data_IF_958851877467
#
_entry.id   IF_958851877467
#
_cell.length_a   1.000
_cell.length_b   1.000
_cell.length_c   1.000
_cell.angle_alpha   90.00
_cell.angle_beta   90.00
_cell.angle_gamma   90.00
#
_symmetry.space_group_name_H-M   'P 1'
#
loop_
_entity.id
_entity.type
_entity.pdbx_description
1 polymer ?
#
# COMPACT_ATOMS: atom_id res chain seq x y z
N UNK A 1 -5.35 0.31 -12.69
CA UNK A 1 -4.31 -1.03 -12.35
C UNK A 1 -4.84 -2.40 -12.60
N UNK A 2 -4.33 -3.24 -12.92
CA UNK A 2 -4.64 -5.32 -12.68
C UNK A 2 -5.01 -5.17 -11.29
N UNK A 3 -6.41 -6.41 -11.51
CA UNK A 3 -7.07 -6.87 -10.49
C UNK A 3 -5.84 -7.64 -9.71
N UNK A 4 -5.78 -7.60 -8.00
CA UNK A 4 -5.22 -8.28 -6.98
C UNK A 4 -3.67 -7.92 -7.39
N UNK A 5 -3.30 -7.01 -7.88
CA UNK A 5 -2.12 -5.56 -7.36
C UNK A 5 -2.24 -4.77 -6.36
N UNK A 6 -1.91 -5.02 -5.53
CA UNK A 6 -1.59 -4.40 -3.95
C UNK A 6 -0.20 -3.81 -3.75
N UNK A 7 0.12 -2.62 -3.46
CA UNK A 7 1.64 -1.57 -3.91
C UNK A 7 1.58 -1.47 -1.63
N UNK A 8 2.96 -2.13 -1.43
CA UNK A 8 3.36 -2.19 0.25
C UNK A 8 4.73 -1.01 -0.58
N UNK A 9 4.47 0.27 -0.26
CA UNK A 9 5.76 1.23 -0.87
C UNK A 9 6.05 2.25 1.01
N UNK A 10 7.10 2.00 1.25
CA UNK A 10 7.76 2.70 2.50
C UNK A 10 7.69 4.38 1.92
N UNK A 11 6.55 5.19 2.97
CA UNK A 11 6.96 6.60 3.15
C UNK A 11 8.68 7.30 2.55
N UNK A 12 8.88 8.42 1.70
CA UNK A 12 10.02 8.59 1.37
C UNK A 12 10.08 10.28 1.47
N UNK A 13 10.93 11.42 1.72
CA UNK A 13 11.01 11.88 1.80
C UNK A 13 9.78 13.47 0.59
N UNK A 14 9.28 13.27 -0.24
CA UNK A 14 8.30 13.12 -1.24
C UNK A 14 7.14 13.58 -0.17
N UNK A 15 6.79 12.23 0.31
CA UNK A 15 5.14 11.84 1.06
C UNK A 15 5.53 12.49 2.19
N UNK A 16 6.99 12.96 3.06
CA UNK A 16 6.79 13.41 3.92
C UNK A 16 6.27 14.97 4.61
N UNK A 17 6.12 15.49 2.91
CA UNK A 17 5.56 17.08 3.17
C UNK A 17 4.06 16.91 3.13
N UNK A 18 3.61 17.75 3.47
CA UNK A 18 2.20 18.34 4.03
C UNK A 18 1.58 18.07 2.51
N UNK A 19 1.14 17.65 1.12
CA UNK A 19 0.38 18.24 0.22
C UNK A 19 -1.33 17.85 0.50
N UNK A 20 -1.82 19.08 -0.58
CA UNK A 20 -3.09 19.33 -0.93
C UNK A 20 -3.96 18.05 -1.80
N UNK A 21 -4.89 17.99 -0.88
CA UNK A 21 -5.02 16.43 -1.89
C UNK A 21 -6.83 16.79 -2.13
N UNK A 22 -7.74 17.28 -1.21
CA UNK A 22 -9.16 17.45 -1.98
C UNK A 22 -9.85 18.42 -0.55
N UNK A 23 -10.63 19.26 -0.86
CA UNK A 23 -11.57 20.22 -0.58
C UNK A 23 -13.02 19.33 -0.52
N UNK A 24 -13.38 18.89 0.86
CA UNK A 24 -14.90 18.05 0.97
C UNK A 24 -16.04 19.18 1.27
N UNK A 25 -17.18 19.64 0.34
CA UNK A 25 -18.17 20.03 0.92
C UNK A 25 -18.88 18.73 1.48
N UNK A 26 -18.84 19.29 2.80
CA UNK A 26 -19.60 18.18 3.49
C UNK A 26 -21.19 17.67 3.82
N UNK A 27 -21.56 16.87 3.89
CA UNK A 27 -23.18 16.72 3.91
C UNK A 27 -23.66 17.12 5.60
N UNK A 28 -22.35 17.56 6.59
CA UNK A 28 -22.75 18.44 7.53
C UNK A 28 -22.25 19.41 7.62
N UNK A 29 -22.54 20.04 6.69
CA UNK A 29 -22.17 21.82 6.37
C UNK A 29 -21.37 22.36 6.19
N UNK A 30 -20.10 21.57 6.56
CA UNK A 30 -19.06 22.40 6.98
C UNK A 30 -18.22 21.63 5.25
N UNK A 31 -16.86 22.54 5.44
CA UNK A 31 -15.89 22.14 4.59
C UNK A 31 -14.86 21.56 5.26
N UNK A 32 -14.56 20.38 4.66
CA UNK A 32 -13.05 19.37 4.86
C UNK A 32 -11.80 19.72 4.28
N UNK A 33 -11.06 20.43 4.84
CA UNK A 33 -9.56 20.46 4.04
C UNK A 33 -8.83 19.37 4.26
N UNK A 34 -8.84 18.33 2.92
CA UNK A 34 -8.14 16.55 3.02
C UNK A 34 -6.53 17.29 2.54
N UNK A 35 -6.27 16.67 3.13
CA UNK A 35 -4.39 16.29 3.12
C UNK A 35 -3.63 14.70 2.76
N UNK A 36 -2.66 14.80 2.50
CA UNK A 36 -1.80 13.97 2.44
C UNK A 36 -0.41 14.68 2.96
N UNK A 37 0.20 13.35 4.14
CA UNK A 37 1.42 13.14 4.53
C UNK A 37 1.51 12.04 5.21
N UNK A 38 2.88 11.43 4.96
CA UNK A 38 3.28 10.23 4.91
C UNK A 38 2.49 8.75 4.41
N UNK A 39 2.02 9.36 3.07
CA UNK A 39 1.30 8.79 2.26
C UNK A 39 0.28 8.34 2.70
N UNK A 40 -1.01 8.99 3.88
CA UNK A 40 -1.98 8.92 4.51
C UNK A 40 -2.96 9.95 4.21
N UNK A 41 -4.14 10.14 4.47
CA UNK A 41 -4.73 11.50 4.21
C UNK A 41 -5.21 11.81 6.14
N UNK A 42 -4.96 12.99 6.34
CA UNK A 42 -4.96 13.55 7.12
C UNK A 42 -5.94 15.02 6.77
N UNK A 43 -6.64 15.66 8.41
CA UNK A 43 -7.51 16.46 8.46
C UNK A 43 -6.78 17.61 8.64
N UNK A 44 -6.87 18.99 7.99
CA UNK A 44 -5.53 20.09 8.29
C UNK A 44 -7.06 20.86 9.12
N UNK A 45 -6.52 21.26 10.54
CA UNK A 45 -6.93 22.24 11.77
C UNK A 45 -5.94 23.09 11.91
N UNK A 46 -6.57 24.16 11.80
CA UNK A 46 -5.69 25.42 12.37
C UNK A 46 -5.59 25.57 13.78
N UNK A 47 -4.73 25.40 14.83
CA UNK A 47 -5.05 25.26 15.96
C UNK A 47 -4.65 27.12 16.59
N UNK A 48 -5.05 27.26 17.69
CA UNK A 48 -4.97 27.87 18.49
C UNK A 48 -3.97 29.05 18.26
N UNK A 49 -2.56 28.86 17.82
CA UNK A 49 -1.30 29.27 17.63
C UNK A 49 -0.98 29.96 16.82
N UNK A 50 -1.69 29.21 15.40
CA UNK A 50 -2.20 29.62 13.86
C UNK A 50 -1.41 28.84 13.47
N UNK A 51 -0.42 27.61 13.95
CA UNK A 51 0.35 26.76 13.29
C UNK A 51 -0.94 25.64 12.67
N UNK A 52 -0.67 24.60 11.36
CA UNK A 52 -1.28 24.18 10.96
C UNK A 52 -1.12 22.67 11.62
N UNK A 53 -2.12 21.99 12.00
CA UNK A 53 -2.16 20.80 12.64
C UNK A 53 -2.59 19.59 11.70
N UNK A 54 -2.27 18.70 11.51
CA UNK A 54 -2.83 17.45 10.40
C UNK A 54 -3.08 16.07 11.50
N UNK A 55 -4.16 16.04 11.60
CA UNK A 55 -5.19 14.96 12.09
C UNK A 55 -5.11 13.60 11.75
N UNK A 56 -4.68 12.68 11.44
CA UNK A 56 -4.62 11.23 11.13
C UNK A 56 -6.21 10.71 10.65
N UNK A 57 -6.35 10.64 9.45
CA UNK A 57 -8.04 10.05 9.13
C UNK A 57 -8.33 8.41 9.14
N UNK A 58 -9.26 8.58 9.76
CA UNK A 58 -9.73 7.09 10.17
C UNK A 58 -9.87 6.32 8.59
N UNK A 59 -9.46 5.32 8.55
CA UNK A 59 -9.84 4.75 7.06
C UNK A 59 -10.42 3.32 7.19
N UNK A 60 -11.45 3.01 7.03
CA UNK A 60 -12.43 1.88 6.87
C UNK A 60 -12.08 0.95 5.90
N UNK A 61 -11.57 1.40 4.76
CA UNK A 61 -11.65 -0.20 3.94
C UNK A 61 -11.00 0.73 2.76
N UNK A 62 -10.03 -0.09 2.02
CA UNK A 62 -9.76 -0.16 0.80
C UNK A 62 -9.85 -1.05 -0.61
N UNK A 63 -10.47 -0.98 -1.59
CA UNK A 63 -11.04 -1.68 -2.13
C UNK A 63 -10.84 -1.26 -3.87
N UNK A 64 -10.79 -2.51 -4.24
CA UNK A 64 -10.87 -2.12 -6.00
C UNK A 64 -12.72 -2.59 -7.16
N UNK A 65 -12.44 -1.80 -7.91
CA UNK A 65 -14.04 -1.98 -8.30
C UNK A 65 -13.23 -1.85 -9.61
N UNK A 66 -14.11 -3.21 -10.59
CA UNK A 66 -14.21 -3.23 -11.63
C UNK A 66 -14.53 -2.43 -12.53
N UNK A 67 -14.10 -2.06 -13.90
CA UNK A 67 -14.18 -0.81 -14.54
C UNK A 67 -14.22 -1.03 -16.10
N UNK A 68 -14.95 -0.69 -16.97
CA UNK A 68 -14.86 -1.11 -18.68
C UNK A 68 -13.62 -1.44 -19.10
N UNK A 69 -13.49 -2.56 -20.06
CA UNK A 69 -12.31 -3.49 -20.66
C UNK A 69 -10.97 -3.55 -19.65
N UNK A 70 -11.45 -4.56 -18.54
CA UNK A 70 -10.77 -5.69 -17.41
C UNK A 70 -10.13 -4.99 -16.62
N UNK A 71 -10.09 -3.19 -16.57
CA UNK A 71 -9.16 -2.42 -15.76
C UNK A 71 -9.99 -2.22 -14.33
N UNK A 72 -9.28 -2.42 -13.35
CA UNK A 72 -9.76 -1.90 -12.12
C UNK A 72 -8.96 -0.50 -11.27
N UNK A 73 -10.06 0.12 -10.44
CA UNK A 73 -9.80 1.19 -10.20
C UNK A 73 -9.82 1.28 -8.78
N UNK A 74 -9.04 1.66 -7.72
CA UNK A 74 -9.20 1.37 -6.40
C UNK A 74 -9.37 2.74 -5.92
N UNK A 75 -10.42 2.29 -4.66
CA UNK A 75 -10.82 3.54 -3.76
C UNK A 75 -10.40 3.33 -2.36
N UNK A 76 -10.66 4.15 -1.55
CA UNK A 76 -10.30 4.38 -0.23
C UNK A 76 -11.63 5.19 0.41
N UNK A 77 -12.55 4.27 1.24
CA UNK A 77 -13.52 4.42 1.81
C UNK A 77 -12.70 5.65 3.89
N UNK A 78 -12.66 7.08 4.06
CA UNK A 78 -12.04 7.07 5.33
C UNK A 78 -13.41 7.95 5.87
N UNK A 79 -13.49 7.87 6.95
CA UNK A 79 -14.42 9.29 8.08
C UNK A 79 -13.45 10.69 7.87
N UNK A 80 -14.22 11.14 7.25
CA UNK A 80 -13.61 12.84 7.70
C UNK A 80 -13.70 13.11 9.80
N UNK A 81 -13.65 14.38 10.23
CA UNK A 81 -13.45 14.59 11.79
C UNK A 81 -15.05 14.52 12.11
N UNK A 82 -16.26 14.84 11.23
CA UNK A 82 -17.28 15.10 11.44
C UNK A 82 -18.02 13.56 11.73
N UNK A 83 -17.24 12.59 11.28
CA UNK A 83 -17.96 11.28 11.51
C UNK A 83 -18.24 11.10 9.91
N UNK A 84 -18.42 11.59 9.02
CA UNK A 84 -18.96 10.97 7.27
C UNK A 84 -18.38 10.64 6.68
N UNK A 85 -18.64 9.27 6.20
CA UNK A 85 -17.54 8.58 5.31
C UNK A 85 -17.41 9.16 3.58
N UNK A 86 -16.45 9.12 3.36
CA UNK A 86 -16.39 9.90 2.19
C UNK A 86 -15.38 8.54 1.45
N UNK A 87 -15.59 8.64 -0.07
CA UNK A 87 -15.07 7.67 -0.55
C UNK A 87 -14.26 8.46 -2.19
N UNK A 88 -12.91 7.80 -1.63
CA UNK A 88 -12.21 8.34 -2.92
C UNK A 88 -11.45 8.06 -3.84
N UNK A 89 -11.26 7.85 -5.04
CA UNK A 89 -10.05 7.32 -5.86
C UNK A 89 -8.68 7.36 -4.97
N UNK A 90 -7.84 6.44 -5.19
CA UNK A 90 -6.58 6.43 -4.71
C UNK A 90 -5.29 6.32 -6.19
N UNK A 91 -6.12 5.85 -7.06
CA UNK A 91 -5.52 6.12 -8.46
C UNK A 91 -5.34 7.33 -8.97
N UNK A 92 -4.37 8.03 -10.11
CA UNK A 92 -4.43 9.46 -10.88
C UNK A 92 -5.83 9.65 -11.44
N UNK A 93 -6.31 10.37 -11.50
CA UNK A 93 -7.04 11.24 -12.19
C UNK A 93 -6.81 11.86 -13.01
N UNK A 94 -8.49 12.23 -13.81
CA UNK A 94 -7.54 13.66 -14.95
C UNK A 94 -7.29 14.82 -14.20
N UNK A 95 -7.72 15.08 -13.10
CA UNK A 95 -8.01 16.43 -12.33
C UNK A 95 -6.72 16.33 -11.52
N UNK A 96 -6.06 15.17 -11.34
CA UNK A 96 -5.01 15.49 -10.75
C UNK A 96 -3.59 15.59 -11.91
N UNK A 97 -3.60 14.88 -12.51
CA UNK A 97 -2.77 15.56 -14.31
C UNK A 97 -2.72 16.93 -14.14
N UNK A 98 -3.91 17.69 -14.58
CA UNK A 98 -4.43 18.63 -15.08
C UNK A 98 -3.50 19.45 -13.50
N UNK A 99 -3.43 19.58 -12.28
CA UNK A 99 -2.65 19.79 -11.42
C UNK A 99 -1.25 19.57 -11.25
N UNK A 100 -1.15 18.80 -11.88
CA UNK A 100 0.39 18.32 -11.92
C UNK A 100 0.54 17.41 -10.54
N UNK A 101 -0.17 17.15 -9.64
CA UNK A 101 -0.10 15.80 -8.78
C UNK A 101 -0.29 14.88 -9.04
N UNK A 102 0.95 13.78 -7.94
CA UNK A 102 0.64 12.73 -8.31
C UNK A 102 -0.04 12.19 -6.81
N UNK A 103 -0.96 11.28 -7.02
CA UNK A 103 -1.83 10.96 -6.57
C UNK A 103 -1.45 9.52 -5.97
N UNK A 104 -0.80 8.62 -6.58
CA UNK A 104 0.15 7.68 -6.46
C UNK A 104 1.02 7.74 -5.59
N UNK A 105 1.95 8.87 -5.54
CA UNK A 105 2.69 9.24 -4.81
C UNK A 105 2.38 9.41 -3.33
N UNK A 106 1.44 10.65 -3.47
CA UNK A 106 1.32 11.38 -1.79
C UNK A 106 0.05 10.21 -1.64
N UNK A 107 -0.79 9.54 -1.88
CA UNK A 107 -1.64 8.80 -1.24
C UNK A 107 -1.69 7.45 -1.56
N UNK A 108 -1.07 6.54 -0.46
CA UNK A 108 -0.44 4.73 -0.56
C UNK A 108 -1.61 3.96 -0.11
N UNK A 109 -1.52 2.71 -0.86
CA UNK A 109 -2.73 1.64 -0.44
C UNK A 109 -2.49 1.23 0.85
N UNK A 110 -1.28 0.97 1.28
CA UNK A 110 -0.94 0.70 2.21
C UNK A 110 0.20 1.03 3.13
N UNK A 111 0.17 2.18 3.99
CA UNK A 111 1.11 2.53 4.45
C UNK A 111 1.48 2.37 6.60
N UNK A 112 2.47 2.65 6.95
CA UNK A 112 2.94 1.96 8.26
C UNK A 112 1.97 3.17 9.32
N UNK A 113 1.60 1.90 10.28
CA UNK A 113 0.10 2.93 10.92
C UNK A 113 0.80 2.94 12.37
N UNK A 114 0.79 3.96 13.17
CA UNK A 114 1.62 3.65 14.59
C UNK A 114 0.82 2.97 15.49
N UNK A 115 -0.41 2.50 15.06
CA UNK A 115 -0.96 0.80 16.14
C UNK A 115 -0.19 -0.30 15.51
N UNK A 116 0.44 -0.24 14.46
CA UNK A 116 1.32 -1.57 14.21
C UNK A 116 1.07 -2.50 13.92
N UNK A 117 -0.62 -3.01 13.59
CA UNK A 117 -1.53 -3.83 13.07
C UNK A 117 -1.74 -4.22 11.45
N UNK A 118 -1.33 -2.76 10.74
CA UNK A 118 -2.08 -2.53 9.70
C UNK A 118 -1.08 -3.31 8.54
N UNK A 119 -1.78 -3.74 7.35
CA UNK A 119 -0.94 -4.45 6.35
C UNK A 119 0.25 -4.11 6.07
N UNK A 120 0.22 -3.09 6.32
CA UNK A 120 1.64 -2.57 5.78
C UNK A 120 2.54 -3.23 6.41
N UNK A 121 2.78 -3.41 8.29
CA UNK A 121 3.01 -3.70 9.34
C UNK A 121 3.04 -4.75 9.34
N UNK A 122 2.43 -6.07 8.83
CA UNK A 122 2.38 -7.47 8.74
C UNK A 122 2.76 -8.07 8.02
N UNK A 123 2.92 -7.08 6.49
CA UNK A 123 3.76 -7.28 5.47
C UNK A 123 4.89 -6.98 4.77
N UNK A 124 5.15 -6.15 5.23
CA UNK A 124 6.28 -5.09 4.75
C UNK A 124 7.54 -5.73 5.42
N UNK A 125 7.47 -5.83 6.79
CA UNK A 125 8.65 -6.41 7.71
C UNK A 125 9.26 -7.39 7.58
N UNK A 126 8.01 -8.77 6.29
CA UNK A 126 8.64 -10.03 5.87
C UNK A 126 9.58 -9.40 4.87
N UNK A 127 9.86 -8.53 4.44
CA UNK A 127 11.14 -8.07 3.26
C UNK A 127 11.85 -8.26 3.70
N UNK A 128 12.42 -7.82 4.27
CA UNK A 128 14.34 -8.39 4.80
C UNK A 128 14.59 -9.83 4.66
N UNK A 129 13.27 -10.76 4.89
CA UNK A 129 12.88 -12.26 4.76
C UNK A 129 13.22 -12.20 2.97
N UNK A 130 12.41 -12.19 2.78
CA UNK A 130 12.45 -12.22 1.30
C UNK A 130 13.38 -11.62 0.35
N UNK A 131 13.91 -10.57 0.87
CA UNK A 131 15.55 -10.14 0.39
C UNK A 131 16.46 -11.17 0.13
N UNK A 132 16.18 -11.68 1.18
CA UNK A 132 17.43 -12.60 2.00
C UNK A 132 17.51 -13.82 1.06
N UNK A 133 16.26 -14.45 1.13
CA UNK A 133 16.27 -15.68 0.12
C UNK A 133 16.29 -15.37 -1.47
N UNK A 134 15.73 -14.49 -2.35
CA UNK A 134 16.30 -14.05 -3.28
C UNK A 134 17.65 -13.04 -3.59
N UNK A 135 18.10 -12.51 -3.15
CA UNK A 135 19.86 -12.79 -2.77
C UNK A 135 20.41 -13.94 -2.45
N UNK A 136 20.02 -15.15 -1.65
CA UNK A 136 20.21 -16.93 -2.15
C UNK A 136 19.98 -17.57 -3.83
N UNK A 137 19.35 -16.91 -3.93
CA UNK A 137 18.80 -17.21 -5.18
C UNK A 137 19.70 -17.01 -6.01
N UNK A 138 20.10 -15.01 -6.29
CA UNK A 138 20.62 -14.71 -7.03
C UNK A 138 22.62 -15.14 -6.81
N UNK A 139 23.22 -15.17 -5.36
CA UNK A 139 24.04 -15.96 -5.24
C UNK A 139 24.25 -17.27 -5.31
N UNK A 140 22.90 -18.28 -5.71
CA UNK A 140 23.19 -19.74 -6.37
C UNK A 140 23.19 -20.17 -7.78
N UNK A 141 22.54 -19.18 -8.42
CA UNK A 141 23.09 -19.01 -9.44
C UNK A 141 24.35 -18.85 -10.33
N UNK A 142 24.86 -19.93 -11.17
CA UNK A 142 26.39 -20.19 -11.30
C UNK A 142 26.68 -18.65 -12.20
N UNK A 143 27.86 -17.88 -11.90
CA UNK A 143 27.93 -16.69 -12.48
C UNK A 143 26.90 -15.63 -12.46
N UNK A 144 26.21 -15.68 -11.49
CA UNK A 144 25.08 -14.82 -11.91
C UNK A 144 23.83 -15.02 -12.95
N UNK A 145 24.11 -15.72 -13.52
CA UNK A 145 22.81 -16.05 -14.47
C UNK A 145 22.24 -17.00 -14.26
N UNK A 146 21.13 -17.66 -14.69
CA UNK A 146 20.14 -19.10 -14.68
C UNK A 146 20.80 -19.41 -15.55
N UNK A 147 20.80 -20.61 -15.23
CA UNK A 147 21.26 -21.71 -16.05
C UNK A 147 20.33 -22.45 -16.99
N UNK A 148 19.61 -21.80 -17.59
CA UNK A 148 18.33 -21.79 -18.67
C UNK A 148 18.31 -21.30 -19.68
N UNK A 149 18.37 -21.52 -21.21
CA UNK A 149 18.90 -20.79 -21.74
C UNK A 149 16.96 -20.76 -22.74
N UNK A 150 16.60 -20.05 -21.96
CA UNK A 150 14.96 -19.41 -23.21
C UNK A 150 14.32 -19.11 -21.63
N UNK A 151 13.78 -17.94 -21.97
CA UNK A 151 12.74 -16.85 -21.53
C UNK A 151 11.54 -18.11 -20.16
N UNK A 152 11.07 -18.87 -21.08
CA UNK A 152 10.21 -19.68 -20.72
C UNK A 152 10.64 -20.89 -19.97
N UNK A 153 11.71 -21.64 -19.53
CA UNK A 153 12.66 -22.34 -19.04
C UNK A 153 12.62 -21.31 -17.44
N UNK A 154 13.22 -20.29 -17.59
CA UNK A 154 13.96 -19.50 -16.59
C UNK A 154 12.64 -18.56 -16.01
N UNK A 155 11.68 -18.69 -16.32
CA UNK A 155 10.08 -18.45 -15.93
C UNK A 155 9.98 -19.33 -14.73
N UNK A 156 10.06 -20.76 -15.38
CA UNK A 156 9.62 -22.35 -14.80
C UNK A 156 10.26 -22.51 -13.50
N UNK A 157 12.06 -21.96 -13.85
CA UNK A 157 12.97 -21.94 -12.42
C UNK A 157 12.32 -21.14 -11.43
N UNK A 158 11.92 -19.89 -11.99
CA UNK A 158 11.17 -18.82 -10.87
C UNK A 158 9.99 -19.31 -10.46
N UNK A 159 9.00 -20.14 -10.87
CA UNK A 159 8.24 -20.70 -10.57
C UNK A 159 8.43 -21.72 -9.33
N UNK A 160 8.80 -22.38 -9.99
CA UNK A 160 9.59 -23.54 -8.76
C UNK A 160 10.08 -22.86 -7.70
N UNK A 161 11.07 -22.05 -7.50
CA UNK A 161 11.78 -21.25 -6.49
C UNK A 161 10.45 -20.64 -5.55
N UNK A 162 9.42 -20.12 -6.07
CA UNK A 162 8.56 -19.73 -5.79
C UNK A 162 7.06 -20.64 -4.58
N UNK A 163 6.83 -21.35 -5.29
CA UNK A 163 6.58 -23.12 -5.42
C UNK A 163 7.46 -23.35 -3.85
N UNK A 164 8.38 -23.69 -3.86
CA UNK A 164 8.96 -24.01 -2.64
C UNK A 164 9.23 -23.42 -1.75
N UNK A 165 9.06 -22.22 -1.76
CA UNK A 165 8.84 -20.82 -0.74
C UNK A 165 7.90 -21.47 -0.13
N UNK A 166 6.95 -21.17 -0.44
CA UNK A 166 5.40 -21.34 -0.22
C UNK A 166 5.07 -22.87 0.60
N UNK A 167 5.83 -23.81 -0.06
CA UNK A 167 5.40 -25.08 0.41
C UNK A 167 6.20 -25.34 1.87
N UNK A 168 7.32 -24.42 2.34
CA UNK A 168 8.47 -24.37 3.19
C UNK A 168 7.58 -23.52 4.37
N UNK A 169 7.31 -22.31 3.94
CA UNK A 169 6.22 -21.28 4.80
C UNK A 169 5.30 -21.80 5.25
N UNK A 170 4.18 -22.98 3.93
CA UNK A 170 2.82 -23.39 4.46
C UNK A 170 3.24 -24.90 5.54
N UNK A 171 4.20 -25.58 6.05
CA UNK A 171 5.07 -26.55 6.87
C UNK A 171 5.11 -25.67 8.13
N UNK A 172 5.84 -24.69 8.06
CA UNK A 172 6.36 -23.87 9.59
C UNK A 172 4.73 -23.47 9.91
N UNK A 173 4.00 -22.68 9.03
CA UNK A 173 2.85 -22.49 9.85
C UNK A 173 1.61 -23.11 10.36
N UNK A 174 2.05 -24.79 9.80
CA UNK A 174 0.99 -25.82 10.15
C UNK A 174 1.56 -26.53 11.07
N UNK A 175 3.39 -26.16 11.49
CA UNK A 175 3.43 -26.59 12.67
C UNK A 175 3.59 -25.76 13.87
N UNK A 176 3.67 -24.63 13.42
CA UNK A 176 3.50 -23.27 14.56
C UNK A 176 2.52 -23.77 15.43
N UNK A 177 1.03 -23.81 14.64
CA UNK A 177 -0.40 -23.82 14.87
C UNK A 177 -0.15 -25.55 16.17
N UNK A 178 0.19 -26.35 15.63
CA UNK A 178 0.24 -27.63 16.30
C UNK A 178 0.87 -27.71 17.99
N UNK A 179 2.62 -26.74 17.98
CA UNK A 179 2.55 -26.40 18.84
C UNK A 179 2.07 -25.13 19.84
N UNK A 180 1.20 -24.24 19.23
CA UNK A 180 0.19 -23.18 19.79
C UNK A 180 -1.07 -24.37 20.83
N UNK A 181 -1.64 -25.57 19.98
CA UNK A 181 -2.89 -26.28 20.67
C UNK A 181 -2.29 -27.09 21.47
N UNK A 182 -0.81 -27.51 22.07
CA UNK A 182 -0.51 -28.28 22.68
C UNK A 182 -0.13 -27.95 24.41
#
# INVERSE_FOLDING_TARGET
MKQGLTVLVPPHSGTAKPTPFAQIECTCRDTHDIWTLDGRLHERAIIDTGEMAYEPLPVAKIYARRNQGNIHRWYIDFATTCGTVQAHRIDNTEEDDKRGYNRAEHLRQHTKTDTGDSVYDRCYGWREDAESLNNTLDRTLYGGRMTAHSPTRQHTVMIGFALGRNAIAHYLHRRSQKTTLA
#
